data_IF_454498560111
#
_entry.id   IF_454498560111
#
_cell.length_a   1.000
_cell.length_b   1.000
_cell.length_c   1.000
_cell.angle_alpha   90.00
_cell.angle_beta   90.00
_cell.angle_gamma   90.00
#
_symmetry.space_group_name_H-M   'P 1'
#
loop_
_entity.id
_entity.type
_entity.pdbx_description
1 polymer ?
#
# COMPACT_ATOMS: atom_id res chain seq x y z
N UNK A 1 37.57 13.85 16.08
CA UNK A 1 36.54 12.35 16.16
C UNK A 1 35.57 12.76 14.85
N UNK A 2 35.38 11.83 13.73
CA UNK A 2 34.99 12.20 12.87
C UNK A 2 33.42 10.97 13.12
N UNK A 3 32.87 11.37 12.80
CA UNK A 3 31.13 10.52 12.54
C UNK A 3 31.19 9.94 11.13
N UNK A 4 31.93 8.58 11.21
CA UNK A 4 32.21 7.56 9.74
C UNK A 4 30.24 7.05 9.57
N UNK A 5 29.74 7.51 8.56
CA UNK A 5 28.53 7.30 8.37
C UNK A 5 28.41 6.72 6.93
N UNK A 6 28.29 5.61 6.71
CA UNK A 6 27.96 4.64 5.64
C UNK A 6 26.23 5.21 4.58
N UNK A 7 26.36 5.58 3.80
CA UNK A 7 24.99 5.65 2.66
C UNK A 7 24.77 4.82 2.25
N UNK A 8 23.27 4.33 3.11
CA UNK A 8 22.85 3.38 2.16
C UNK A 8 21.33 4.23 1.48
N UNK A 9 21.65 3.69 0.00
CA UNK A 9 20.48 3.64 -0.81
C UNK A 9 19.32 3.05 -0.34
N UNK A 10 18.53 3.92 -0.40
CA UNK A 10 17.02 2.55 0.24
C UNK A 10 16.96 1.64 -0.74
N UNK A 11 16.97 0.50 -0.20
CA UNK A 11 16.68 -0.68 -1.11
C UNK A 11 15.07 -0.65 -1.08
N UNK A 12 14.43 0.26 -2.15
CA UNK A 12 13.11 -0.55 -2.35
C UNK A 12 13.10 -2.07 -1.85
N UNK A 13 11.95 -2.23 -1.00
CA UNK A 13 12.00 -4.00 -1.43
C UNK A 13 10.46 -4.39 -1.36
N UNK A 14 10.47 -5.63 -2.32
CA UNK A 14 8.94 -5.51 -3.00
C UNK A 14 9.46 -6.71 -3.02
N UNK A 15 8.32 -7.81 -2.38
CA UNK A 15 7.41 -9.33 -2.18
C UNK A 15 6.88 -10.18 -2.62
N UNK A 16 6.47 -10.71 -3.27
CA UNK A 16 5.56 -11.45 -3.30
C UNK A 16 5.02 -12.14 -2.07
N UNK A 17 3.19 -12.26 -2.02
CA UNK A 17 2.71 -12.57 -0.89
C UNK A 17 1.44 -13.10 -1.27
N UNK A 18 0.90 -14.75 -0.82
CA UNK A 18 -0.11 -15.28 -1.12
C UNK A 18 -1.17 -14.57 -0.26
N UNK A 19 -2.19 -14.32 -1.24
CA UNK A 19 -3.64 -14.25 -0.28
C UNK A 19 -4.34 -15.24 0.04
N UNK A 20 -4.88 -15.77 1.20
CA UNK A 20 -5.56 -17.23 1.32
C UNK A 20 -6.11 -17.00 2.17
N UNK A 21 -7.69 -17.90 1.77
CA UNK A 21 -8.86 -18.49 2.47
C UNK A 21 -8.18 -19.82 3.25
N UNK A 22 -7.88 -19.85 4.40
CA UNK A 22 -7.73 -21.20 4.95
C UNK A 22 -6.25 -21.76 4.16
N UNK A 23 -6.27 -23.19 3.38
CA UNK A 23 -5.44 -23.67 2.73
C UNK A 23 -4.98 -23.17 1.33
N UNK A 24 -6.36 -22.51 0.84
CA UNK A 24 -6.50 -21.76 -0.97
C UNK A 24 -5.78 -20.75 -1.26
N UNK A 25 -4.76 -20.30 -1.91
CA UNK A 25 -4.24 -19.16 -2.29
C UNK A 25 -5.47 -18.66 -3.10
N UNK A 26 -5.82 -17.69 -2.73
CA UNK A 26 -7.19 -16.36 -3.69
C UNK A 26 -5.91 -15.93 -4.94
N UNK A 27 -5.04 -15.16 -4.67
CA UNK A 27 -4.71 -14.36 -5.15
C UNK A 27 -2.96 -14.30 -4.64
N UNK A 28 -1.84 -13.55 -5.27
CA UNK A 28 -0.56 -13.08 -5.51
C UNK A 28 -0.80 -11.54 -5.42
N UNK A 29 -0.20 -10.88 -4.66
CA UNK A 29 0.39 -9.70 -4.61
C UNK A 29 2.08 -9.55 -4.53
N UNK A 30 2.83 -8.42 -5.52
CA UNK A 30 3.68 -8.02 -5.06
C UNK A 30 3.39 -6.81 -4.17
N UNK A 31 4.09 -6.50 -2.90
CA UNK A 31 3.83 -5.81 -1.74
C UNK A 31 5.48 -5.35 -2.32
N UNK A 32 5.19 -4.03 -1.73
CA UNK A 32 6.45 -3.09 -1.19
C UNK A 32 6.08 -2.40 0.16
N UNK A 33 7.46 -2.63 0.94
CA UNK A 33 8.02 -1.91 2.05
C UNK A 33 7.02 -0.61 2.48
N UNK A 34 6.35 -1.08 3.74
CA UNK A 34 5.54 0.35 4.02
C UNK A 34 6.46 1.96 3.86
N UNK A 35 7.84 1.54 4.07
CA UNK A 35 8.54 2.70 4.00
C UNK A 35 9.28 3.94 2.49
N UNK A 36 8.46 2.62 1.20
CA UNK A 36 7.89 3.16 0.28
C UNK A 36 8.13 4.63 0.20
N UNK A 37 8.57 5.37 -0.65
CA UNK A 37 9.06 6.84 -0.10
C UNK A 37 7.99 7.21 -0.83
N UNK A 38 7.33 7.01 -2.38
CA UNK A 38 6.12 7.56 -3.04
C UNK A 38 4.71 6.97 -2.24
N UNK A 39 4.71 5.94 -0.96
CA UNK A 39 3.47 5.82 -0.59
C UNK A 39 3.94 6.64 1.08
N UNK A 40 4.24 6.75 1.71
CA UNK A 40 4.77 7.92 2.54
C UNK A 40 4.28 9.29 2.07
N UNK A 41 4.79 9.61 0.96
CA UNK A 41 4.46 11.37 0.01
C UNK A 41 3.12 11.14 0.49
N UNK A 42 2.17 10.31 -0.20
CA UNK A 42 1.34 10.05 -1.03
C UNK A 42 0.20 10.10 0.62
N UNK A 43 0.73 9.90 1.72
CA UNK A 43 -0.12 9.63 3.07
C UNK A 43 0.79 10.79 3.92
N UNK A 44 1.47 11.55 3.39
CA UNK A 44 1.67 13.17 3.98
C UNK A 44 0.96 14.18 3.77
N UNK A 45 0.45 13.87 2.20
CA UNK A 45 -0.44 14.31 0.96
C UNK A 45 -1.67 14.69 1.17
N UNK A 46 -2.10 13.03 1.75
CA UNK A 46 -3.43 12.72 2.37
C UNK A 46 -3.99 13.55 3.54
N UNK A 47 -3.28 13.24 4.48
CA UNK A 47 -3.43 14.24 5.80
C UNK A 47 -2.90 15.88 5.73
N UNK A 48 -2.27 16.49 4.81
CA UNK A 48 -2.07 18.15 3.98
C UNK A 48 -3.34 18.35 3.72
N UNK A 49 -4.18 17.36 2.99
CA UNK A 49 -5.30 17.66 3.09
C UNK A 49 -6.13 18.06 3.13
N UNK A 50 -6.81 17.02 4.43
CA UNK A 50 -7.49 17.30 5.75
C UNK A 50 -7.55 18.57 6.38
N UNK A 51 -5.77 18.82 6.69
CA UNK A 51 -5.87 20.06 7.49
C UNK A 51 -6.19 21.52 6.83
N UNK A 52 -5.66 21.32 5.38
CA UNK A 52 -6.12 22.79 4.28
C UNK A 52 -7.61 22.77 4.43
N UNK A 53 -8.64 21.53 4.80
CA UNK A 53 -9.71 22.28 4.34
C UNK A 53 -10.50 22.87 5.32
N UNK A 54 -9.88 22.47 6.77
CA UNK A 54 -10.67 23.70 7.69
C UNK A 54 -11.52 22.47 8.79
N UNK A 55 -11.89 23.20 9.65
CA UNK A 55 -13.00 22.80 10.28
C UNK A 55 -14.43 23.06 10.13
N UNK A 56 -14.42 23.51 8.79
CA UNK A 56 -16.14 24.13 8.77
C UNK A 56 -16.67 23.07 7.69
N UNK A 57 -17.26 22.23 8.36
CA UNK A 57 -18.19 20.87 7.79
C UNK A 57 -19.24 21.58 6.57
N UNK A 58 -19.22 22.38 6.76
CA UNK A 58 -20.83 23.27 5.69
C UNK A 58 -20.08 23.36 4.50
N UNK A 59 -18.82 23.30 4.13
CA UNK A 59 -18.07 23.39 3.03
C UNK A 59 -17.97 22.34 2.49
N UNK A 60 -18.16 20.43 3.03
CA UNK A 60 -17.86 19.79 2.40
C UNK A 60 -18.83 19.48 1.70
N UNK A 61 -18.41 19.18 0.41
CA UNK A 61 -18.65 18.17 -1.15
C UNK A 61 -19.09 16.95 -1.34
N UNK A 62 -19.49 16.33 -2.36
CA UNK A 62 -19.18 14.68 -2.91
C UNK A 62 -18.02 14.76 -3.95
N UNK A 63 -17.38 15.88 -4.42
CA UNK A 63 -16.34 16.07 -4.53
C UNK A 63 -15.18 15.50 -3.46
N UNK A 64 -15.08 15.58 -2.65
CA UNK A 64 -14.21 15.64 -1.35
C UNK A 64 -14.24 14.08 -0.71
N UNK A 65 -13.15 13.38 -1.26
CA UNK A 65 -12.41 12.29 -0.71
C UNK A 65 -12.50 12.36 1.01
N UNK A 66 -12.95 11.87 1.33
CA UNK A 66 -12.56 11.18 3.02
C UNK A 66 -10.98 10.85 3.07
N UNK A 67 -10.73 10.86 4.29
CA UNK A 67 -8.72 10.81 4.60
C UNK A 67 -9.00 8.96 4.65
N UNK A 68 -9.73 8.12 4.81
CA UNK A 68 -9.78 7.04 4.47
C UNK A 68 -9.64 6.17 3.07
N UNK A 69 -10.25 7.47 2.54
CA UNK A 69 -10.62 6.59 0.64
C UNK A 69 -9.07 7.27 0.33
N UNK A 70 -8.26 8.07 0.93
CA UNK A 70 -6.99 8.46 0.44
C UNK A 70 -5.87 7.59 0.65
N UNK A 71 -5.89 6.94 2.02
CA UNK A 71 -5.49 5.91 2.44
C UNK A 71 -6.11 4.44 1.50
N UNK A 72 -6.76 4.25 1.20
CA UNK A 72 -6.79 2.96 0.36
C UNK A 72 -6.04 3.29 -1.01
N UNK A 73 -6.66 4.37 -1.52
CA UNK A 73 -6.11 5.12 -2.74
C UNK A 73 -4.12 5.42 -2.69
N UNK A 74 -4.03 5.80 -1.72
CA UNK A 74 -2.29 5.44 -1.37
C UNK A 74 -1.80 4.35 -0.98
N UNK A 75 -2.59 3.35 -0.68
CA UNK A 75 -2.25 2.30 -0.65
C UNK A 75 -1.96 1.11 -2.50
N UNK A 76 -2.88 1.34 -2.81
CA UNK A 76 -3.25 0.38 -3.95
C UNK A 76 -2.52 1.68 -5.17
N UNK A 77 -2.17 2.71 -5.09
CA UNK A 77 -0.85 3.26 -6.03
C UNK A 77 0.52 2.59 -5.76
N UNK A 78 0.82 2.92 -4.77
CA UNK A 78 2.16 3.17 -3.69
C UNK A 78 2.52 1.52 -3.49
N UNK A 79 1.76 0.78 -2.18
CA UNK A 79 2.08 -0.39 -2.06
C UNK A 79 2.10 -2.12 -2.93
N UNK A 80 1.24 -1.61 -3.59
CA UNK A 80 0.62 -3.09 -4.65
C UNK A 80 2.25 -2.59 -5.92
N UNK A 81 2.98 -3.21 -6.45
CA UNK A 81 3.41 -3.08 -7.65
C UNK A 81 3.21 -4.13 -8.57
N UNK A 82 2.71 -5.39 -8.62
CA UNK A 82 2.00 -5.98 -9.59
C UNK A 82 1.23 -6.93 -8.70
N UNK A 83 0.56 -7.61 -9.65
CA UNK A 83 -0.47 -8.91 -8.61
C UNK A 83 -0.94 -10.01 -9.51
N UNK A 84 -1.49 -11.22 -9.43
CA UNK A 84 -1.96 -12.31 -10.47
C UNK A 84 -3.39 -12.84 -9.54
N UNK A 85 -3.83 -13.47 -9.87
CA UNK A 85 -5.14 -14.46 -9.83
C UNK A 85 -6.62 -12.88 -9.33
N UNK A 86 -6.20 -11.29 -9.71
CA UNK A 86 -7.30 -10.90 -9.38
C UNK A 86 -8.59 -10.76 -10.14
N UNK A 87 -9.48 -11.41 -9.91
CA UNK A 87 -10.69 -11.11 -11.05
C UNK A 87 -11.94 -10.14 -10.11
N UNK A 88 -12.19 -9.35 -10.93
CA UNK A 88 -13.04 -8.14 -10.77
C UNK A 88 -14.41 -8.79 -11.76
N UNK A 89 -15.33 -8.16 -10.70
CA UNK A 89 -16.53 -8.40 -10.90
C UNK A 89 -17.94 -7.80 -11.67
N UNK A 90 -17.91 -7.36 -12.59
CA UNK A 90 -18.41 -5.51 -12.92
C UNK A 90 -19.99 -6.24 -13.75
N UNK A 91 -21.38 -5.92 -13.81
CA UNK A 91 -22.55 -6.02 -13.61
C UNK A 91 -22.81 -7.70 -14.22
N UNK A 92 -22.07 -8.24 -13.38
CA UNK A 92 -22.16 -9.94 -14.11
C UNK A 92 -20.86 -10.38 -14.82
N UNK A 93 -20.30 -9.66 -15.21
CA UNK A 93 -19.32 -10.30 -16.34
C UNK A 93 -17.76 -10.14 -15.00
N UNK A 94 -17.15 -11.29 -15.08
CA UNK A 94 -15.71 -11.77 -14.36
C UNK A 94 -14.61 -11.60 -15.24
N UNK A 95 -14.19 -10.72 -15.34
CA UNK A 95 -12.52 -10.64 -16.23
C UNK A 95 -11.53 -10.27 -15.24
N UNK A 96 -10.12 -11.39 -15.37
CA UNK A 96 -9.36 -11.10 -14.62
C UNK A 96 -8.60 -10.10 -15.10
N UNK A 97 -7.74 -8.86 -14.25
CA UNK A 97 -7.70 -7.93 -14.42
C UNK A 97 -6.14 -7.68 -13.88
N UNK A 98 -5.29 -6.80 -14.53
CA UNK A 98 -3.82 -7.02 -14.81
C UNK A 98 -3.49 -5.72 -13.51
N UNK A 99 -2.88 -5.79 -12.83
CA UNK A 99 -2.41 -4.70 -11.89
C UNK A 99 -2.81 -3.75 -12.60
N UNK A 100 -3.28 -2.53 -12.05
CA UNK A 100 -2.97 -0.99 -12.85
C UNK A 100 -3.24 -0.24 -11.66
N UNK A 101 -2.98 1.03 -11.19
CA UNK A 101 -3.14 1.84 -10.49
C UNK A 101 -4.89 2.03 -10.14
N UNK A 102 -5.69 2.32 -10.85
CA UNK A 102 -7.10 2.15 -11.26
C UNK A 102 -7.86 0.65 -10.84
N UNK A 103 -7.52 0.02 -11.04
CA UNK A 103 -7.79 -1.78 -10.90
C UNK A 103 -7.66 -1.74 -9.45
N UNK A 104 -6.63 -1.06 -8.88
CA UNK A 104 -6.24 -1.17 -7.31
C UNK A 104 -7.01 -0.55 -6.43
N UNK A 105 -7.20 0.97 -6.86
CA UNK A 105 -8.29 1.62 -6.42
C UNK A 105 -9.70 1.19 -6.34
N UNK A 106 -9.87 0.53 -7.48
CA UNK A 106 -11.60 -0.36 -8.11
C UNK A 106 -11.50 -1.46 -6.98
N UNK A 107 -10.49 -2.43 -6.65
CA UNK A 107 -10.65 -3.53 -5.94
C UNK A 107 -10.75 -2.94 -4.32
N UNK A 108 -9.91 -2.30 -3.83
CA UNK A 108 -10.43 -1.68 -2.59
C UNK A 108 -11.20 -0.94 -1.87
N UNK A 109 -11.97 0.20 -3.19
CA UNK A 109 -13.47 1.38 -2.97
C UNK A 109 -13.98 0.21 -3.41
N UNK A 110 -14.31 0.07 -4.39
CA UNK A 110 -15.48 -0.45 -5.10
C UNK A 110 -15.98 -2.45 -4.43
N UNK A 111 -14.50 -3.04 -4.42
CA UNK A 111 -15.26 -4.28 -4.03
C UNK A 111 -15.24 -5.13 -2.89
N UNK A 112 -16.32 -5.72 -2.53
CA UNK A 112 -16.96 -6.18 -1.20
C UNK A 112 -16.19 -6.73 -0.53
N UNK A 113 -15.11 -7.14 -0.65
CA UNK A 113 -13.71 -7.20 0.41
C UNK A 113 -13.10 -6.61 0.46
N UNK A 114 -12.85 -5.29 -0.30
CA UNK A 114 -11.98 -4.88 -0.58
C UNK A 114 -10.51 -3.97 0.92
N UNK A 115 -11.88 -3.39 1.51
CA UNK A 115 -10.92 -2.78 2.96
C UNK A 115 -9.90 -4.10 3.77
N UNK A 116 -10.61 -5.43 3.46
CA UNK A 116 -9.96 -6.53 4.19
C UNK A 116 -8.46 -6.65 3.43
N UNK A 117 -8.84 -6.82 2.18
CA UNK A 117 -7.41 -7.02 1.47
C UNK A 117 -6.61 -5.51 1.44
N UNK A 118 -7.21 -4.52 1.29
CA UNK A 118 -5.94 -3.19 1.88
C UNK A 118 -5.95 -3.14 3.30
N UNK A 119 -6.31 -4.21 4.35
CA UNK A 119 -5.96 -4.15 5.28
C UNK A 119 -5.10 -4.89 5.60
N UNK A 120 -4.90 -6.47 4.82
CA UNK A 120 -3.90 -7.60 4.89
C UNK A 120 -2.55 -6.60 3.94
N UNK A 121 -2.83 -6.14 2.92
CA UNK A 121 -1.80 -5.42 2.11
C UNK A 121 -0.51 -4.47 3.20
N UNK A 122 -1.22 -3.72 3.51
CA UNK A 122 -0.48 -2.79 5.14
C UNK A 122 -0.15 -3.50 5.36
N UNK A 123 -0.62 -4.39 6.50
CA UNK A 123 -0.04 -5.92 7.27
C UNK A 123 1.72 -6.09 6.94
N UNK A 124 1.58 -6.56 5.47
CA UNK A 124 2.46 -6.69 4.58
C UNK A 124 3.59 -6.50 4.37
N UNK A 125 3.11 -4.94 4.15
CA UNK A 125 4.21 -3.98 3.97
C UNK A 125 4.97 -3.54 5.03
N UNK A 126 3.97 -3.72 6.33
CA UNK A 126 4.88 -3.15 7.84
C UNK A 126 5.62 -4.52 8.01
N UNK A 127 5.54 -5.96 8.21
CA UNK A 127 6.30 -6.98 7.84
C UNK A 127 7.38 -6.24 7.27
N UNK A 128 7.48 -6.76 5.71
CA UNK A 128 8.57 -6.48 5.09
C UNK A 128 9.20 -5.65 4.92
N UNK A 129 9.10 -4.86 5.71
CA UNK A 129 10.14 -3.44 6.32
C UNK A 129 10.07 -3.78 7.41
N UNK A 130 10.05 -4.16 8.31
CA UNK A 130 10.63 -5.00 9.69
C UNK A 130 11.79 -6.10 9.68
N UNK A 131 11.35 -6.76 8.73
CA UNK A 131 12.38 -7.66 7.91
C UNK A 131 13.52 -7.00 7.42
N UNK A 132 13.25 -5.92 6.55
CA UNK A 132 14.86 -5.23 5.45
C UNK A 132 14.80 -4.12 6.82
N UNK A 133 14.42 -4.14 7.22
CA UNK A 133 15.37 -3.22 8.84
C UNK A 133 15.76 -3.91 9.41
N UNK A 134 16.08 -5.40 9.95
CA UNK A 134 16.52 -5.69 10.72
C UNK A 134 17.55 -6.49 10.12
N UNK A 135 17.81 -6.52 9.31
CA UNK A 135 18.93 -7.16 7.54
C UNK A 135 20.06 -6.03 7.73
N UNK A 136 19.28 -4.78 7.25
CA UNK A 136 20.17 -3.89 7.45
C UNK A 136 20.99 -3.53 8.77
N UNK A 137 20.19 -3.72 9.96
CA UNK A 137 20.80 -3.28 10.93
C UNK A 137 22.11 -4.19 11.34
N UNK A 138 21.58 -6.05 10.97
CA UNK A 138 22.50 -6.86 11.02
C UNK A 138 23.78 -6.46 10.42
N UNK A 139 23.28 -5.99 9.07
CA UNK A 139 24.97 -5.35 8.09
C UNK A 139 25.37 -4.86 8.84
N UNK A 140 25.25 -4.03 9.46
CA UNK A 140 26.05 -2.47 9.87
C UNK A 140 26.60 -3.31 11.43
N UNK A 141 25.99 -4.11 11.99
CA UNK A 141 26.90 -4.78 13.48
C UNK A 141 28.04 -5.51 12.84
N UNK A 142 28.44 -6.03 11.64
CA UNK A 142 29.37 -6.68 11.83
C UNK A 142 30.72 -6.37 11.22
N UNK A 143 31.92 -6.49 11.92
CA UNK A 143 33.42 -5.79 12.09
C UNK A 143 33.74 -5.39 10.76
#
# INVERSE_FOLDING_TARGET
MALKVEIQKSKEVALWKEYKSGKKVLAEFKIRGIGYKAYQVAIERAHNQVSSKGFDVTQASSSDKLLHELHLDAAACHLIEDWKGVILSEDGVETEVPYTPENAMKLFSMGDIGIQIWAWIKTQAEEIQVESNKLAAETVGKP
#
